data_IF_100121854986
#
_entry.id   IF_100121854986
#
_cell.length_a   1.000
_cell.length_b   1.000
_cell.length_c   1.000
_cell.angle_alpha   90.00
_cell.angle_beta   90.00
_cell.angle_gamma   90.00
#
_symmetry.space_group_name_H-M   'P 1'
#
loop_
_entity.id
_entity.type
_entity.pdbx_description
1 polymer ?
#
# COMPACT_ATOMS: atom_id res chain seq x y z
N UNK A 1 26.15 5.60 -20.13
CA UNK A 1 25.21 5.81 -19.84
C UNK A 1 24.65 5.53 -18.30
N UNK A 2 25.21 5.78 -17.31
CA UNK A 2 24.84 5.06 -15.80
C UNK A 2 23.18 4.85 -15.71
N UNK A 3 23.00 3.39 -15.44
CA UNK A 3 21.59 3.06 -14.71
C UNK A 3 21.25 4.30 -13.90
N UNK A 4 19.99 4.82 -13.88
CA UNK A 4 19.36 5.67 -13.11
C UNK A 4 19.13 4.61 -11.87
N UNK A 5 19.80 5.08 -10.32
CA UNK A 5 20.00 3.92 -9.35
C UNK A 5 18.12 3.87 -8.90
N UNK A 6 17.67 3.04 -9.19
CA UNK A 6 16.15 2.41 -8.35
C UNK A 6 16.43 2.67 -7.38
N UNK A 7 15.56 3.47 -6.54
CA UNK A 7 15.52 4.16 -4.99
C UNK A 7 15.22 2.16 -4.45
N UNK A 8 16.07 1.50 -3.96
CA UNK A 8 16.16 0.41 -3.17
C UNK A 8 14.97 1.06 -1.87
N UNK A 9 14.08 0.08 -1.87
CA UNK A 9 13.19 -0.10 -0.67
C UNK A 9 14.00 0.08 0.66
N UNK A 10 13.53 1.18 1.74
CA UNK A 10 14.36 0.87 2.99
C UNK A 10 14.25 0.17 4.01
N UNK A 11 13.02 -0.80 3.41
CA UNK A 11 12.36 -1.73 4.70
C UNK A 11 12.12 -2.84 3.47
N UNK A 12 12.46 -4.19 4.00
CA UNK A 12 11.61 -5.20 3.05
C UNK A 12 10.52 -5.93 3.72
N UNK A 13 10.21 -5.60 4.88
CA UNK A 13 9.32 -6.00 5.68
C UNK A 13 8.36 -5.11 6.20
N UNK A 14 7.31 -4.65 6.15
CA UNK A 14 6.04 -3.94 7.32
C UNK A 14 4.95 -4.32 8.18
N UNK A 15 4.43 -3.88 8.67
CA UNK A 15 2.80 -3.98 8.81
C UNK A 15 2.40 -2.91 8.97
N UNK A 16 1.46 -3.18 7.86
CA UNK A 16 0.52 -1.85 7.51
C UNK A 16 -0.56 -1.81 8.35
N UNK A 17 -0.67 -0.90 9.12
CA UNK A 17 -2.29 -0.50 10.28
C UNK A 17 -3.11 0.20 9.30
N UNK A 18 -4.13 0.27 8.95
CA UNK A 18 -5.44 0.92 8.58
C UNK A 18 -6.07 1.39 9.36
N UNK A 19 -6.75 2.66 9.65
CA UNK A 19 -8.11 2.90 10.77
C UNK A 19 -9.04 2.43 10.06
N UNK A 20 -10.48 2.17 10.38
CA UNK A 20 -11.52 1.88 10.17
C UNK A 20 -12.06 3.20 9.67
N UNK A 21 -11.68 4.21 9.92
CA UNK A 21 -12.28 5.43 9.02
C UNK A 21 -11.75 5.55 7.85
N UNK A 22 -10.76 5.67 7.64
CA UNK A 22 -9.93 5.35 6.50
C UNK A 22 -10.54 4.80 5.24
N UNK A 23 -11.68 3.54 5.60
CA UNK A 23 -12.17 2.76 4.30
C UNK A 23 -13.23 2.85 4.33
N UNK A 24 -14.03 3.77 5.47
CA UNK A 24 -15.48 4.48 4.78
C UNK A 24 -15.72 5.48 4.04
N UNK A 25 -16.90 6.25 3.91
CA UNK A 25 -17.51 7.42 3.52
C UNK A 25 -17.72 7.83 4.77
N UNK A 26 -17.01 9.11 4.71
CA UNK A 26 -17.67 10.03 6.04
C UNK A 26 -17.50 9.19 7.09
N UNK A 27 -16.24 8.77 7.30
CA UNK A 27 -15.68 7.84 8.43
C UNK A 27 -16.35 6.46 9.09
N UNK A 28 -17.61 6.33 7.84
CA UNK A 28 -18.37 4.96 8.29
C UNK A 28 -18.71 3.55 7.73
N UNK A 29 -18.64 2.67 7.45
CA UNK A 29 -18.60 1.76 6.95
C UNK A 29 -17.30 1.11 5.68
N UNK A 30 -17.51 0.57 4.78
CA UNK A 30 -16.62 0.62 4.02
C UNK A 30 -16.86 0.98 2.63
N UNK A 31 -16.00 2.04 2.10
CA UNK A 31 -16.28 2.18 0.70
C UNK A 31 -15.45 1.45 -0.14
N UNK A 32 -16.39 0.54 -1.49
CA UNK A 32 -15.26 -0.60 -2.24
C UNK A 32 -14.21 0.28 -2.98
N UNK A 33 -14.52 1.66 -3.28
CA UNK A 33 -13.24 1.79 -3.93
C UNK A 33 -12.16 2.51 -3.28
N UNK A 34 -12.54 2.92 -2.24
CA UNK A 34 -11.59 2.81 -1.28
C UNK A 34 -10.80 1.41 -1.26
N UNK A 35 -11.36 0.65 -0.68
CA UNK A 35 -10.75 -0.82 -0.70
C UNK A 35 -9.89 -1.30 -1.94
N UNK A 36 -10.74 -1.03 -3.26
CA UNK A 36 -10.66 -1.76 -4.96
C UNK A 36 -8.57 -0.78 -4.64
N UNK A 37 -8.71 0.90 -4.74
CA UNK A 37 -7.40 1.67 -4.17
C UNK A 37 -6.30 1.37 -3.73
N UNK A 38 -6.44 0.91 -2.14
CA UNK A 38 -5.86 0.54 -0.93
C UNK A 38 -5.26 -0.86 -1.56
N UNK A 39 -6.14 -1.60 -2.11
CA UNK A 39 -5.39 -2.70 -2.65
C UNK A 39 -4.38 -3.05 -3.79
N UNK A 40 -4.77 -2.27 -5.02
CA UNK A 40 -3.72 -1.88 -5.79
C UNK A 40 -2.64 -1.27 -5.44
N UNK A 41 -2.68 -0.43 -4.13
CA UNK A 41 -0.97 0.31 -3.56
C UNK A 41 -0.58 -0.47 -3.18
N UNK A 42 -0.92 -1.73 -2.38
CA UNK A 42 -0.20 -2.41 -1.65
C UNK A 42 0.03 -3.73 -2.81
N UNK A 43 -0.61 -4.06 -3.46
CA UNK A 43 -0.26 -5.00 -4.79
C UNK A 43 1.23 -4.54 -5.12
N UNK A 44 1.41 -3.12 -5.47
CA UNK A 44 2.18 -2.69 -6.22
C UNK A 44 3.88 -2.87 -5.28
N UNK A 45 3.21 -2.66 -4.02
CA UNK A 45 4.51 -2.99 -2.46
C UNK A 45 5.13 -4.83 -3.13
N UNK A 46 4.21 -5.27 -3.50
CA UNK A 46 4.15 -6.72 -3.07
C UNK A 46 4.88 -6.83 -4.49
N UNK A 47 4.22 -6.44 -5.54
CA UNK A 47 5.57 -6.77 -7.14
C UNK A 47 6.82 -6.15 -6.81
N UNK A 48 6.95 -4.97 -6.17
CA UNK A 48 8.60 -4.90 -5.88
C UNK A 48 9.38 -5.55 -4.69
N UNK A 49 8.93 -6.66 -4.13
CA UNK A 49 9.04 -7.62 -3.31
C UNK A 49 8.88 -7.26 -2.07
N UNK A 50 8.77 -6.28 -1.15
CA UNK A 50 8.05 -5.74 -0.55
C UNK A 50 6.97 -6.65 0.59
N UNK A 51 7.14 -6.85 1.80
CA UNK A 51 6.38 -7.80 2.41
C UNK A 51 5.04 -7.25 3.32
N UNK A 52 4.27 -7.11 3.23
CA UNK A 52 3.21 -6.50 3.85
C UNK A 52 2.22 -7.54 4.90
N UNK A 53 2.41 -7.02 6.08
CA UNK A 53 2.01 -7.83 7.49
C UNK A 53 0.19 -6.84 7.71
#
# INVERSE_FOLDING_TARGET
MMPSKKPTPKYERILLKLSGEALGKNGVGIDPKVLDRTALEIGQLVGIGIQVG
#
